data_IF_196676281873
#
_entry.id   IF_196676281873
#
_cell.length_a   1.000
_cell.length_b   1.000
_cell.length_c   1.000
_cell.angle_alpha   90.00
_cell.angle_beta   90.00
_cell.angle_gamma   90.00
#
_symmetry.space_group_name_H-M   'P 1'
#
loop_
_entity.id
_entity.type
_entity.pdbx_description
1 polymer ?
#
# COMPACT_ATOMS: atom_id res chain seq x y z
N UNK A 1 16.75 13.64 11.38
CA UNK A 1 15.62 13.31 10.81
C UNK A 1 15.05 14.42 10.30
N UNK A 2 14.00 14.06 9.35
CA UNK A 2 13.66 15.22 8.63
C UNK A 2 11.54 14.81 9.10
N UNK A 3 10.96 16.00 9.65
CA UNK A 3 9.78 15.72 9.76
C UNK A 3 9.19 16.02 8.76
N UNK A 4 7.93 15.06 8.07
CA UNK A 4 6.80 15.51 7.17
C UNK A 4 5.60 15.41 7.32
N UNK A 5 4.98 15.82 7.11
CA UNK A 5 3.10 15.67 7.44
C UNK A 5 2.35 15.27 6.06
N UNK A 6 1.65 14.81 6.64
CA UNK A 6 0.68 13.80 5.72
C UNK A 6 -0.70 13.67 5.82
N UNK A 7 -1.74 13.84 5.34
CA UNK A 7 -3.08 13.85 5.59
C UNK A 7 -3.52 12.51 4.69
N UNK A 8 -4.40 11.54 6.03
CA UNK A 8 -4.94 10.59 6.15
C UNK A 8 -6.66 10.86 5.70
N UNK A 9 -7.37 10.24 4.14
CA UNK A 9 -8.47 10.02 4.34
C UNK A 9 -9.20 9.10 4.98
N UNK A 10 -10.20 9.22 5.64
CA UNK A 10 -10.99 8.37 6.96
C UNK A 10 -12.41 8.08 6.26
N UNK A 11 -13.58 7.37 7.00
CA UNK A 11 -14.71 6.91 6.62
C UNK A 11 -15.41 7.85 6.95
N UNK A 12 -14.78 8.97 8.03
CA UNK A 12 -15.95 10.14 8.00
C UNK A 12 -15.44 11.43 7.10
N UNK A 13 -14.46 11.31 6.38
CA UNK A 13 -14.26 12.46 5.23
C UNK A 13 -15.47 12.42 4.31
N UNK A 14 -15.71 13.78 3.61
CA UNK A 14 -16.44 13.89 3.13
C UNK A 14 -15.68 14.23 1.82
N UNK A 15 -15.03 13.03 1.36
CA UNK A 15 -14.44 12.34 0.10
C UNK A 15 -15.34 11.55 -0.97
N UNK A 16 -17.00 12.34 -0.91
CA UNK A 16 -17.31 12.30 -2.34
C UNK A 16 -16.75 11.80 -3.62
N UNK A 17 -16.73 10.75 -4.42
CA UNK A 17 -15.83 10.43 -5.63
C UNK A 17 -15.67 11.87 -6.77
N UNK A 18 -16.92 12.85 -6.60
CA UNK A 18 -16.75 13.89 -7.30
C UNK A 18 -16.16 14.85 -6.30
N UNK A 19 -15.79 14.91 -5.68
CA UNK A 19 -15.07 16.26 -4.53
C UNK A 19 -13.33 15.41 -4.66
N UNK A 20 -13.02 14.33 -4.79
CA UNK A 20 -11.48 14.08 -4.81
C UNK A 20 -10.50 14.50 -5.54
N UNK A 21 -11.11 15.03 -6.64
CA UNK A 21 -9.94 15.78 -7.67
C UNK A 21 -9.67 17.32 -6.89
N UNK A 22 -10.51 17.95 -6.27
CA UNK A 22 -10.38 18.87 -5.80
C UNK A 22 -9.77 19.04 -4.19
N UNK A 23 -9.58 18.04 -3.54
CA UNK A 23 -8.97 17.48 -2.71
C UNK A 23 -7.81 17.32 -2.54
N UNK A 24 -7.21 16.73 -3.43
CA UNK A 24 -5.90 16.45 -4.17
C UNK A 24 -5.20 17.50 -4.54
N UNK A 25 -5.69 18.72 -4.99
CA UNK A 25 -5.54 19.55 -5.81
C UNK A 25 -5.26 21.20 -4.38
N UNK A 26 -5.91 20.70 -3.45
CA UNK A 26 -6.35 21.56 -2.42
C UNK A 26 -4.85 21.44 -1.95
N UNK A 27 -4.28 19.56 -1.58
CA UNK A 27 -3.37 19.39 -0.87
C UNK A 27 -2.05 19.83 -1.62
N UNK A 28 -2.14 19.36 -2.65
CA UNK A 28 -0.79 19.97 -3.94
C UNK A 28 -0.63 21.63 -3.67
N UNK A 29 -2.08 22.27 -3.59
CA UNK A 29 -1.41 23.94 -3.26
C UNK A 29 -1.06 24.12 -1.91
N UNK A 30 -1.27 23.31 -1.10
CA UNK A 30 -1.31 24.03 0.47
C UNK A 30 0.57 23.81 0.82
N UNK A 31 0.81 22.18 -0.30
CA UNK A 31 2.25 22.02 -0.17
C UNK A 31 2.25 21.25 1.25
N UNK A 32 1.49 19.98 1.20
CA UNK A 32 1.38 18.73 2.28
C UNK A 32 2.05 18.16 2.01
N UNK A 33 2.99 16.97 2.62
CA UNK A 33 4.04 16.13 1.86
C UNK A 33 3.36 14.76 1.50
N UNK A 34 2.10 14.49 2.11
CA UNK A 34 1.53 13.34 1.39
C UNK A 34 0.14 13.18 1.63
N UNK A 35 -0.44 12.24 0.66
CA UNK A 35 -1.99 11.66 1.05
C UNK A 35 -2.01 10.60 1.55
N UNK A 36 -2.59 10.23 2.02
CA UNK A 36 -2.73 8.60 2.24
C UNK A 36 -4.42 7.79 2.01
N UNK A 37 -4.25 6.95 1.43
CA UNK A 37 -5.73 6.31 0.92
C UNK A 37 -6.05 4.95 1.71
N UNK A 38 -7.07 4.58 2.46
CA UNK A 38 -7.25 2.77 3.12
C UNK A 38 -7.90 2.31 2.24
N UNK A 39 -7.91 1.03 2.41
CA UNK A 39 -8.44 0.30 1.67
C UNK A 39 -10.21 -0.66 2.26
N UNK A 40 -10.63 0.43 2.11
CA UNK A 40 -12.33 0.46 2.66
C UNK A 40 -13.12 0.06 1.47
N UNK A 41 -13.45 -1.68 1.15
CA UNK A 41 -13.80 -1.64 -0.12
C UNK A 41 -15.34 -1.60 -0.11
N UNK A 42 -16.12 -1.53 1.24
CA UNK A 42 -17.44 -1.32 1.44
C UNK A 42 -17.93 0.37 1.85
N UNK A 43 -16.37 1.31 1.46
CA UNK A 43 -16.83 2.68 1.99
C UNK A 43 -17.15 3.56 0.76
N UNK A 44 -17.08 5.00 0.81
CA UNK A 44 -17.49 6.08 -0.03
C UNK A 44 -16.09 6.60 -0.71
N UNK A 45 -15.18 5.73 0.19
CA UNK A 45 -13.35 6.90 -0.16
C UNK A 45 -12.99 5.81 -1.82
N UNK A 46 -12.50 6.38 -2.43
CA UNK A 46 -11.90 5.68 -3.55
C UNK A 46 -11.08 4.90 -3.37
N UNK A 47 -10.85 3.24 -4.16
CA UNK A 47 -9.81 2.65 -4.18
C UNK A 47 -8.37 3.03 -3.52
N UNK A 48 -7.35 2.86 -2.72
CA UNK A 48 -6.06 3.19 -2.53
C UNK A 48 -5.62 3.29 -4.12
N UNK A 49 -5.22 2.03 -4.67
CA UNK A 49 -4.39 2.56 -5.95
C UNK A 49 -4.98 3.18 -6.83
N UNK A 50 -6.20 2.98 -7.19
CA UNK A 50 -7.13 3.65 -8.20
C UNK A 50 -7.13 5.09 -7.88
N UNK A 51 -7.11 5.70 -6.75
CA UNK A 51 -6.75 6.89 -6.25
C UNK A 51 -5.44 7.62 -6.07
N UNK A 52 -4.52 6.81 -5.99
CA UNK A 52 -2.99 6.67 -6.03
C UNK A 52 -3.03 7.30 -7.70
N UNK A 53 -2.93 6.39 -8.20
CA UNK A 53 -3.14 6.74 -9.89
C UNK A 53 -3.71 8.06 -10.31
N UNK A 54 -4.83 8.31 -10.08
CA UNK A 54 -5.51 9.69 -10.34
C UNK A 54 -4.90 10.85 -9.82
N UNK A 55 -4.68 10.74 -8.15
CA UNK A 55 -3.80 11.94 -7.49
C UNK A 55 -2.34 12.20 -8.18
N UNK A 56 -1.67 10.90 -8.62
CA UNK A 56 -0.56 11.05 -9.48
C UNK A 56 -0.31 11.95 -11.01
N UNK A 57 -1.39 11.73 -11.43
CA UNK A 57 -1.89 12.28 -12.67
C UNK A 57 -1.95 13.99 -12.60
N UNK A 58 -2.78 14.27 -11.46
CA UNK A 58 -3.15 15.74 -11.26
C UNK A 58 -1.56 16.42 -10.23
N UNK A 59 -0.98 15.76 -9.94
CA UNK A 59 0.09 16.43 -9.30
C UNK A 59 1.71 16.23 -9.51
N UNK A 60 2.40 16.87 -9.08
CA UNK A 60 4.04 17.16 -9.30
C UNK A 60 4.68 16.70 -8.15
N UNK A 61 4.30 16.71 -7.30
CA UNK A 61 5.17 16.87 -5.94
C UNK A 61 4.57 16.19 -4.76
N UNK A 62 3.10 16.07 -4.47
CA UNK A 62 2.60 15.58 -3.15
C UNK A 62 3.02 13.88 -3.77
N UNK A 63 3.34 13.48 -2.57
CA UNK A 63 3.38 11.69 -2.49
C UNK A 63 2.15 11.14 -1.95
N UNK A 64 2.00 9.99 -2.46
CA UNK A 64 0.73 9.34 -2.32
C UNK A 64 0.74 8.06 -1.69
N UNK A 65 0.65 7.72 -1.31
CA UNK A 65 0.41 6.24 -0.06
C UNK A 65 -0.99 5.62 0.09
N UNK A 66 -0.87 4.43 0.26
CA UNK A 66 -1.85 3.12 0.51
C UNK A 66 -1.58 3.54 2.40
N UNK A 67 -2.86 3.17 2.99
CA UNK A 67 -3.03 3.42 4.71
C UNK A 67 -3.99 2.61 4.88
N UNK A 68 -3.89 1.22 4.46
CA UNK A 68 -2.87 0.47 3.88
C UNK A 68 -3.86 -0.12 3.07
N UNK A 69 -2.74 -0.97 1.79
CA UNK A 69 -3.27 -2.23 0.94
C UNK A 69 -3.53 -3.66 1.57
N UNK A 70 -4.40 -4.14 1.75
CA UNK A 70 -4.48 -5.15 2.26
C UNK A 70 -4.35 -6.47 0.94
N UNK A 71 -2.94 -6.82 1.40
CA UNK A 71 -3.04 -7.91 0.46
C UNK A 71 -3.39 -9.72 0.30
N UNK A 72 -3.62 -9.68 1.52
CA UNK A 72 -4.47 -11.50 1.56
C UNK A 72 -5.60 -11.65 1.61
N UNK A 73 -5.78 -12.12 -0.06
CA UNK A 73 -6.54 -12.09 -1.02
C UNK A 73 -6.92 -11.60 -2.29
N UNK A 74 -5.87 -10.68 -2.32
CA UNK A 74 -5.15 -10.07 -3.88
C UNK A 74 -3.94 -11.10 -4.61
N UNK A 75 -3.80 -11.01 -5.76
CA UNK A 75 -2.73 -11.58 -6.38
C UNK A 75 -1.22 -11.00 -6.33
N UNK A 76 -0.40 -11.75 -5.78
CA UNK A 76 0.85 -10.86 -5.51
C UNK A 76 1.36 -10.50 -6.98
N UNK A 77 1.23 -10.87 -8.42
CA UNK A 77 1.72 -10.40 -8.99
C UNK A 77 0.97 -9.65 -9.73
N UNK A 78 -0.19 -9.25 -9.56
CA UNK A 78 -0.82 -7.92 -10.25
C UNK A 78 -0.64 -7.36 -9.04
N UNK A 79 -0.59 -7.22 -7.89
CA UNK A 79 -0.15 -6.16 -6.91
C UNK A 79 1.06 -5.56 -7.15
N UNK A 80 2.29 -6.29 -7.64
CA UNK A 80 3.51 -6.16 -7.94
C UNK A 80 3.71 -5.37 -9.75
N UNK A 81 2.96 -5.93 -10.30
CA UNK A 81 2.53 -4.64 -11.48
C UNK A 81 2.05 -3.25 -11.36
N UNK A 82 0.71 -3.51 -10.29
CA UNK A 82 0.12 -2.06 -9.79
C UNK A 82 1.21 -1.02 -9.48
N UNK A 83 1.92 -1.25 -8.46
CA UNK A 83 2.77 -0.74 -7.80
C UNK A 83 4.19 -0.29 -8.42
N UNK A 84 4.44 -1.52 -9.49
CA UNK A 84 5.84 -1.35 -10.63
C UNK A 84 5.34 0.13 -11.64
N UNK A 85 4.18 -0.14 -11.78
CA UNK A 85 3.06 0.83 -13.11
C UNK A 85 3.03 2.74 -11.75
N UNK A 86 2.31 2.05 -11.22
CA UNK A 86 2.18 3.72 -10.11
C UNK A 86 3.72 4.07 -10.12
N UNK A 87 4.64 3.88 -9.74
CA UNK A 87 5.90 4.35 -9.47
C UNK A 87 6.52 4.73 -10.58
N UNK A 88 6.21 4.14 -11.53
CA UNK A 88 6.83 4.51 -13.15
C UNK A 88 6.29 5.75 -13.18
N UNK A 89 4.93 5.90 -13.23
CA UNK A 89 3.96 7.48 -13.81
C UNK A 89 4.05 8.10 -12.67
N UNK A 90 4.64 7.90 -11.41
CA UNK A 90 5.11 8.95 -10.30
C UNK A 90 6.16 8.93 -8.89
N UNK A 91 7.42 8.51 -9.83
CA UNK A 91 8.82 8.58 -9.47
C UNK A 91 9.25 8.92 -8.34
N UNK A 92 9.53 8.54 -7.17
CA UNK A 92 9.41 8.92 -5.82
C UNK A 92 8.77 9.17 -4.93
N UNK A 93 7.50 9.39 -5.38
CA UNK A 93 5.69 9.55 -4.70
C UNK A 93 5.26 8.60 -4.83
N UNK A 94 5.49 7.46 -4.50
CA UNK A 94 4.13 6.46 -4.12
C UNK A 94 4.86 5.76 -3.07
N UNK A 95 4.17 5.88 -2.13
CA UNK A 95 4.38 5.38 -0.45
C UNK A 95 3.75 3.53 -0.31
N UNK A 96 4.25 2.94 -1.11
CA UNK A 96 3.29 1.67 -0.84
C UNK A 96 3.03 1.08 0.68
N UNK A 97 1.80 0.98 1.29
CA UNK A 97 1.99 0.54 2.73
C UNK A 97 0.70 -0.69 2.48
N UNK A 98 1.45 -1.95 3.49
CA UNK A 98 0.83 -3.30 3.48
C UNK A 98 -0.01 -3.41 5.00
N UNK A 99 -0.81 -3.90 4.46
CA UNK A 99 -1.95 -4.83 5.79
C UNK A 99 -2.30 -6.23 5.48
N UNK A 100 -2.15 -6.81 6.76
CA UNK A 100 -2.77 -8.37 6.71
C UNK A 100 -3.90 -8.37 6.73
N UNK A 101 -4.94 -7.10 7.16
CA UNK A 101 -6.49 -6.78 6.92
C UNK A 101 -6.99 -6.15 7.16
N UNK A 102 -7.99 -5.79 6.65
CA UNK A 102 -9.20 -5.11 5.97
C UNK A 102 -9.86 -4.69 7.55
N UNK A 103 -10.45 -3.53 7.47
CA UNK A 103 -10.32 -2.77 8.85
C UNK A 103 -11.69 -3.10 9.64
N UNK A 104 -12.98 -3.62 8.60
CA UNK A 104 -14.13 -4.12 8.86
C UNK A 104 -13.89 -5.86 8.94
N UNK A 105 -14.71 -6.11 9.73
CA UNK A 105 -14.89 -7.59 10.25
C UNK A 105 -16.16 -7.69 9.04
N UNK A 106 -17.01 -7.37 8.06
CA UNK A 106 -17.57 -7.21 7.15
C UNK A 106 -16.84 -8.06 5.73
N UNK A 107 -15.89 -7.35 5.40
CA UNK A 107 -14.97 -7.12 4.19
C UNK A 107 -13.95 -8.60 4.41
N UNK A 108 -13.34 -8.66 5.63
CA UNK A 108 -12.23 -9.82 5.86
C UNK A 108 -12.85 -10.88 4.84
N UNK A 109 -14.24 -11.34 4.53
CA UNK A 109 -14.52 -12.69 4.37
C UNK A 109 -14.75 -12.85 3.09
N UNK A 110 -15.17 -11.15 2.12
CA UNK A 110 -15.26 -11.25 1.05
C UNK A 110 -13.74 -11.04 0.24
N UNK A 111 -12.43 -11.63 0.74
CA UNK A 111 -11.25 -11.91 0.66
C UNK A 111 -10.35 -13.54 0.82
N UNK A 112 -11.45 -14.41 0.09
CA UNK A 112 -10.47 -15.72 1.09
C UNK A 112 -9.91 -16.12 0.49
N UNK A 113 -8.51 -16.73 1.34
CA UNK A 113 -7.24 -17.22 1.31
C UNK A 113 -6.99 -18.54 1.54
N UNK A 114 -6.14 -18.97 1.53
CA UNK A 114 -5.89 -20.55 0.96
C UNK A 114 -5.21 -21.07 2.89
N UNK A 115 -5.20 -19.81 3.94
CA UNK A 115 -4.70 -20.44 5.29
C UNK A 115 -4.22 -19.31 6.26
N UNK A 116 -3.91 -19.31 7.22
CA UNK A 116 -3.43 -18.37 7.82
C UNK A 116 -3.01 -16.76 7.02
N UNK A 117 -3.63 -15.97 7.34
CA UNK A 117 -3.45 -14.35 6.60
C UNK A 117 -2.59 -13.91 6.90
N UNK A 118 -1.52 -13.86 8.25
CA UNK A 118 -0.10 -13.16 8.67
C UNK A 118 0.56 -14.14 7.60
N UNK A 119 0.53 -15.59 7.34
CA UNK A 119 1.41 -16.34 6.50
C UNK A 119 1.32 -16.55 5.27
N UNK A 120 -0.11 -16.13 4.66
CA UNK A 120 -0.51 -15.63 3.43
C UNK A 120 0.20 -14.00 2.79
N UNK A 121 0.01 -12.71 4.17
CA UNK A 121 0.61 -12.01 3.76
C UNK A 121 2.11 -12.19 3.54
N UNK A 122 2.86 -12.77 4.66
CA UNK A 122 4.09 -12.91 4.38
C UNK A 122 4.97 -13.58 3.10
N UNK A 123 4.17 -14.54 2.46
CA UNK A 123 4.41 -15.22 1.16
C UNK A 123 3.78 -14.32 0.12
N UNK A 124 3.24 -13.71 0.07
CA UNK A 124 2.95 -12.53 -0.79
C UNK A 124 3.63 -11.04 -1.02
N UNK A 125 4.15 -10.74 0.20
CA UNK A 125 4.59 -9.53 0.31
C UNK A 125 6.47 -10.17 -0.25
N UNK A 126 7.04 -11.16 0.34
CA UNK A 126 7.72 -11.98 -0.42
C UNK A 126 7.95 -11.81 -1.74
N UNK A 127 6.92 -12.45 -2.88
CA UNK A 127 6.73 -12.43 -3.88
C UNK A 127 6.71 -11.01 -4.55
N UNK A 128 5.79 -10.09 -4.25
CA UNK A 128 5.66 -8.59 -4.36
C UNK A 128 7.41 -7.92 -4.59
N UNK A 129 8.03 -8.35 -3.27
CA UNK A 129 9.20 -7.65 -3.28
C UNK A 129 9.94 -8.23 -4.75
N UNK A 130 10.65 -10.03 -4.64
CA UNK A 130 10.85 -10.52 -5.84
C UNK A 130 10.63 -10.11 -7.08
N UNK A 131 9.26 -10.01 -7.60
CA UNK A 131 8.75 -9.23 -8.76
C UNK A 131 9.03 -7.78 -9.44
N UNK A 132 9.16 -7.12 -7.82
CA UNK A 132 9.64 -5.96 -8.23
C UNK A 132 10.96 -5.72 -8.40
N UNK A 133 11.74 -6.30 -7.89
CA UNK A 133 13.72 -6.30 -8.05
C UNK A 133 13.87 -7.20 -8.99
N UNK A 134 13.65 -8.29 -9.23
CA UNK A 134 14.32 -9.45 -10.42
C UNK A 134 13.27 -9.52 -11.80
N UNK A 135 14.75 -9.90 -12.87
CA UNK A 135 13.95 -10.16 -14.07
C UNK A 135 13.26 -11.67 -14.00
N UNK A 136 13.02 -12.43 -14.39
CA UNK A 136 12.28 -13.71 -15.08
C UNK A 136 12.20 -14.26 -13.79
N UNK A 137 11.64 -13.86 -13.26
CA UNK A 137 11.06 -14.58 -11.64
C UNK A 137 10.37 -15.63 -11.73
N UNK A 138 10.42 -16.97 -11.19
CA UNK A 138 10.01 -18.29 -10.85
C UNK A 138 9.74 -18.14 -9.37
N UNK A 139 8.55 -18.73 -8.58
CA UNK A 139 8.75 -19.02 -7.41
C UNK A 139 7.63 -19.77 -7.35
N UNK A 140 8.13 -20.97 -6.44
CA UNK A 140 6.72 -22.08 -5.65
C UNK A 140 7.02 -21.90 -4.45
N UNK A 141 5.91 -21.12 -3.55
CA UNK A 141 5.37 -21.21 -2.37
C UNK A 141 4.26 -21.63 -1.44
N UNK A 142 3.89 -21.58 -0.95
CA UNK A 142 3.10 -22.95 -0.16
C UNK A 142 1.66 -22.24 -0.28
N UNK A 143 1.50 -21.21 -0.81
CA UNK A 143 0.44 -19.85 -1.08
C UNK A 143 0.26 -19.77 -2.93
N UNK A 144 1.51 -19.13 -3.30
CA UNK A 144 1.14 -18.85 -4.89
C UNK A 144 2.23 -19.24 -5.61
N UNK A 145 2.30 -19.26 -6.57
CA UNK A 145 3.26 -20.35 -7.64
C UNK A 145 3.22 -18.92 -8.52
N UNK A 146 4.25 -18.46 -9.72
CA UNK A 146 4.58 -18.13 -10.55
C UNK A 146 6.05 -18.46 -11.45
N UNK A 147 5.66 -18.77 -12.59
CA UNK A 147 6.64 -19.44 -13.56
C UNK A 147 7.22 -18.17 -14.80
N UNK A 148 8.40 -18.00 -14.81
CA UNK A 148 8.75 -17.12 -15.66
C UNK A 148 8.18 -15.63 -15.99
N UNK A 149 8.28 -15.38 -15.39
CA UNK A 149 8.00 -13.29 -14.75
C UNK A 149 8.46 -12.69 -14.62
N UNK A 150 8.09 -11.62 -15.82
CA UNK A 150 8.89 -10.10 -15.77
C UNK A 150 8.35 -9.11 -15.40
N UNK A 151 8.15 -8.24 -14.34
CA UNK A 151 7.30 -6.85 -14.21
C UNK A 151 7.79 -5.85 -15.13
N UNK A 152 6.88 -5.07 -15.75
CA UNK A 152 7.49 -3.79 -16.63
C UNK A 152 6.17 -2.61 -16.52
N UNK A 153 6.23 -1.32 -16.41
CA UNK A 153 7.83 -0.52 -16.51
C UNK A 153 8.34 -0.91 -14.96
N UNK A 154 9.35 -0.53 -14.91
CA UNK A 154 10.25 -0.53 -13.70
C UNK A 154 10.57 0.45 -13.42
N UNK A 155 10.10 1.01 -11.88
CA UNK A 155 10.26 2.39 -11.21
C UNK A 155 11.59 3.00 -11.19
N UNK A 156 12.24 4.02 -11.72
CA UNK A 156 13.70 4.14 -11.93
C UNK A 156 14.80 3.96 -10.88
N UNK A 157 13.61 3.70 -9.50
CA UNK A 157 14.37 3.33 -7.92
C UNK A 157 13.77 1.86 -7.47
N UNK A 158 14.35 0.97 -6.92
CA UNK A 158 13.76 0.35 -5.96
C UNK A 158 12.11 1.06 -4.76
N UNK A 159 10.91 0.16 -4.75
CA UNK A 159 10.20 0.91 -3.96
C UNK A 159 10.43 0.19 -2.56
N UNK A 160 10.48 1.41 -1.15
CA UNK A 160 10.64 0.93 -0.17
C UNK A 160 9.33 0.16 0.12
N UNK A 161 8.77 -1.17 0.74
CA UNK A 161 7.56 -1.74 0.76
C UNK A 161 7.26 -1.27 2.43
N UNK A 162 6.34 -0.87 2.89
CA UNK A 162 5.88 -1.09 4.46
C UNK A 162 4.89 -1.67 4.65
N UNK A 163 5.40 -1.64 5.79
CA UNK A 163 3.82 -2.26 6.82
C UNK A 163 3.01 -1.74 7.63
N UNK A 164 1.83 -1.68 8.24
CA UNK A 164 0.83 -1.30 8.96
C UNK A 164 0.66 -2.27 10.10
N UNK A 165 0.18 -1.52 11.38
CA UNK A 165 -0.24 -2.52 12.36
C UNK A 165 0.79 -2.39 13.88
N UNK A 166 0.31 -2.91 14.64
CA UNK A 166 1.04 -2.53 16.10
C UNK A 166 0.80 -3.72 16.87
N UNK A 167 0.64 -4.61 16.91
CA UNK A 167 0.58 -5.98 17.54
C UNK A 167 2.16 -6.64 17.54
N UNK A 168 2.56 -7.23 18.61
CA UNK A 168 3.89 -7.66 18.68
C UNK A 168 4.24 -8.26 17.28
N UNK A 169 3.10 -8.93 16.77
CA UNK A 169 3.61 -9.91 15.61
C UNK A 169 3.52 -8.93 14.46
N UNK A 170 2.65 -8.17 14.40
CA UNK A 170 3.08 -7.22 13.17
C UNK A 170 4.87 -6.60 13.41
N UNK A 171 4.48 -6.20 14.37
CA UNK A 171 6.00 -5.35 14.94
C UNK A 171 7.18 -6.06 14.57
N UNK A 172 6.96 -7.98 14.82
CA UNK A 172 8.11 -8.79 14.24
C UNK A 172 8.29 -8.82 12.93
N UNK A 173 6.80 -8.84 12.15
CA UNK A 173 6.54 -8.92 10.55
C UNK A 173 7.45 -7.31 9.70
N UNK A 174 7.16 -6.58 10.25
CA UNK A 174 7.63 -5.21 10.04
C UNK A 174 9.15 -5.21 10.12
N UNK A 175 10.04 -5.42 10.76
CA UNK A 175 11.43 -5.38 11.22
C UNK A 175 11.75 -6.67 10.37
N UNK A 176 11.66 -7.45 9.80
CA UNK A 176 12.05 -8.93 9.00
C UNK A 176 11.65 -8.38 7.37
N UNK A 177 10.64 -8.03 7.18
CA UNK A 177 10.51 -7.88 6.04
C UNK A 177 10.04 -6.23 4.90
N UNK A 178 10.17 -5.37 5.96
CA UNK A 178 9.32 -3.97 5.16
C UNK A 178 11.05 -3.11 5.72
N UNK A 179 10.84 -2.12 4.86
CA UNK A 179 11.61 -0.93 4.87
C UNK A 179 11.19 0.36 5.88
N UNK A 180 9.64 0.04 5.76
CA UNK A 180 8.93 1.05 6.60
C UNK A 180 8.00 0.99 7.50
N UNK A 181 7.85 1.21 8.48
CA UNK A 181 6.09 1.34 9.37
C UNK A 181 5.24 2.00 9.52
N UNK A 182 4.03 1.68 9.16
CA UNK A 182 2.83 2.88 8.93
C UNK A 182 2.00 2.11 10.93
N UNK A 183 2.30 3.37 11.99
CA UNK A 183 2.02 3.05 13.03
C UNK A 183 0.67 3.54 13.10
N UNK A 184 -0.72 2.96 13.55
CA UNK A 184 -2.31 3.72 13.72
C UNK A 184 -2.65 3.62 15.33
N UNK A 185 -3.25 4.57 15.45
CA UNK A 185 -3.69 4.43 17.10
C UNK A 185 -3.19 4.02 18.02
N UNK A 186 -1.87 4.69 18.11
CA UNK A 186 -0.46 4.73 19.22
C UNK A 186 -0.55 5.86 19.87
N UNK A 187 0.25 5.86 21.26
CA UNK A 187 0.81 7.41 22.10
C UNK A 187 1.94 7.00 20.97
N UNK A 188 2.94 7.75 21.54
CA UNK A 188 4.51 7.93 21.80
C UNK A 188 4.96 6.85 22.49
N UNK A 189 4.68 6.85 23.37
CA UNK A 189 5.59 5.51 24.31
C UNK A 189 4.95 4.08 23.83
N UNK A 190 3.83 3.92 23.18
CA UNK A 190 3.77 2.46 22.56
C UNK A 190 4.48 2.36 21.03
N UNK A 191 5.32 3.32 20.32
CA UNK A 191 5.52 3.50 19.01
C UNK A 191 7.57 3.36 19.46
N UNK A 192 7.33 3.98 20.83
CA UNK A 192 9.01 3.35 20.94
C UNK A 192 9.81 4.72 20.77
#
# INVERSE_FOLDING_TARGET
MKLRIGVGLGPRDPADPATFGDVVDHMEKIGVDSLWLPDLISGDLPDPSVGIAYAAGRTTRLKLGSGVTVLPGRNPVAVAKEFATLASLAPRRVLPVFGVQHATARDRPLFPIPGPRGAVMDEALTLVRLLLEGEDVSFAGAYFTCDHVTIRPRPTRPLDLWLGGSGPKSLRRVGRLADGWLGAALTPDEAG
#
